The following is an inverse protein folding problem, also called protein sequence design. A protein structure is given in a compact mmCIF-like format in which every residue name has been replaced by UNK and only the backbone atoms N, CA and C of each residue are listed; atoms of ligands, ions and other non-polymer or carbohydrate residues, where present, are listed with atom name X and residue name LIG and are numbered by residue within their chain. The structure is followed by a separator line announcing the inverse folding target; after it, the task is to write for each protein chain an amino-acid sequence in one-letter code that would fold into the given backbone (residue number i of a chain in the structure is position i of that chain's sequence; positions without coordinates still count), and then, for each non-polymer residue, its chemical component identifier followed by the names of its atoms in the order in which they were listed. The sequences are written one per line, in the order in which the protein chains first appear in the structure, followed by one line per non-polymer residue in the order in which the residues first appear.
data_IF_193024066512
#
_entry.id   IF_193024066512
#
_cell.length_a   1.000
_cell.length_b   1.000
_cell.length_c   1.000
_cell.angle_alpha   90.00
_cell.angle_beta   90.00
_cell.angle_gamma   90.00
#
_symmetry.space_group_name_H-M   'P 1'
#
loop_
_entity.id
_entity.type
_entity.pdbx_description
1 polymer ?
#
# COMPACT_ATOMS: atom_id res chain seq x y z
N UNK A 1 7.43 -19.31 -0.18
CA UNK A 1 7.29 -18.07 -0.21
C UNK A 1 6.45 -17.88 -1.27
N UNK A 2 5.56 -17.24 -0.95
CA UNK A 2 4.18 -16.37 -2.08
C UNK A 2 4.74 -14.72 -1.69
N UNK A 3 4.75 -14.96 -3.46
CA UNK A 3 4.91 -13.19 -4.02
C UNK A 3 3.46 -12.80 -3.98
N UNK A 4 2.96 -11.53 -3.23
CA UNK A 4 1.40 -10.56 -3.19
C UNK A 4 1.98 -9.15 -3.19
N UNK A 5 0.83 -8.82 -3.95
CA UNK A 5 0.62 -7.54 -3.77
C UNK A 5 1.69 -6.57 -4.87
N UNK A 6 2.21 -7.04 -6.34
CA UNK A 6 2.88 -6.61 -7.19
C UNK A 6 2.72 -5.01 -7.55
N UNK A 7 3.98 -4.08 -7.74
CA UNK A 7 3.65 -3.13 -7.73
C UNK A 7 4.92 -2.45 -8.37
N UNK A 8 4.78 -2.28 -10.33
CA UNK A 8 5.14 -1.84 -11.36
C UNK A 8 5.48 -0.20 -11.21
N UNK A 9 7.15 0.13 -11.46
CA UNK A 9 7.41 1.43 -11.51
C UNK A 9 8.39 1.52 -12.57
N UNK A 10 8.13 2.67 -13.54
CA UNK A 10 9.64 3.34 -14.87
C UNK A 10 9.72 4.40 -13.82
N UNK A 11 11.68 4.10 -13.18
CA UNK A 11 12.22 5.02 -12.89
C UNK A 11 13.30 5.60 -13.84
N UNK A 12 13.43 6.92 -14.46
CA UNK A 12 14.85 6.29 -15.36
C UNK A 12 13.94 5.46 -17.12
N UNK A 13 15.24 4.63 -17.45
CA UNK A 13 14.66 3.89 -18.15
C UNK A 13 14.47 2.35 -17.77
N UNK A 14 14.26 2.05 -16.45
CA UNK A 14 14.44 1.13 -15.78
C UNK A 14 13.40 0.78 -15.11
N UNK A 15 12.48 -0.26 -15.48
CA UNK A 15 11.12 -0.55 -14.62
C UNK A 15 11.75 -1.51 -13.45
N UNK A 16 11.13 -0.91 -12.18
CA UNK A 16 11.21 -1.45 -10.97
C UNK A 16 9.56 -2.72 -10.31
N UNK A 17 9.53 -3.72 -10.15
CA UNK A 17 8.60 -4.40 -9.84
C UNK A 17 9.47 -5.16 -8.34
N UNK A 18 8.39 -4.33 -7.75
CA UNK A 18 8.50 -4.57 -5.96
C UNK A 18 7.22 -5.76 -6.07
N UNK A 19 7.49 -6.39 -5.27
CA UNK A 19 6.49 -7.94 -4.23
C UNK A 19 6.96 -8.11 -3.14
N UNK A 20 5.57 -8.83 -2.18
CA UNK A 20 5.49 -8.80 -0.94
C UNK A 20 6.37 -10.55 -0.82
N UNK A 21 7.80 -10.86 -0.44
CA UNK A 21 7.49 -11.91 -0.06
C UNK A 21 7.17 -12.41 0.99
N UNK A 22 6.21 -13.33 1.52
CA UNK A 22 5.73 -13.75 3.00
C UNK A 22 5.60 -14.90 3.14
N UNK A 23 5.81 -15.44 3.95
CA UNK A 23 5.90 -16.95 4.44
C UNK A 23 4.83 -17.73 3.62
N UNK A 24 4.54 -18.72 3.43
CA UNK A 24 3.58 -19.68 2.94
C UNK A 24 2.36 -20.17 3.50
N UNK A 25 1.93 -19.72 5.18
CA UNK A 25 0.92 -19.85 5.58
C UNK A 25 0.60 -18.27 5.57
N UNK A 26 -0.55 -17.99 5.23
CA UNK A 26 -1.20 -16.62 5.08
C UNK A 26 -1.84 -16.23 6.11
N UNK A 27 -1.94 -15.20 6.65
CA UNK A 27 -3.20 -15.18 7.84
C UNK A 27 -3.09 -15.56 9.25
N UNK A 28 -1.98 -16.01 9.42
CA UNK A 28 -1.31 -16.95 10.85
C UNK A 28 -1.13 -15.64 11.59
N UNK A 29 -1.37 -14.52 11.79
CA UNK A 29 -1.26 -13.31 12.78
C UNK A 29 0.45 -13.52 12.84
N UNK A 30 1.40 -13.84 12.02
CA UNK A 30 2.93 -13.63 12.41
C UNK A 30 3.32 -12.22 10.90
N UNK A 31 3.85 -11.83 11.61
CA UNK A 31 4.42 -10.37 10.33
C UNK A 31 5.84 -10.90 9.81
N UNK A 32 6.03 -11.88 9.77
CA UNK A 32 7.54 -12.15 8.98
C UNK A 32 7.54 -11.69 7.18
N UNK A 33 7.57 -11.03 6.86
CA UNK A 33 7.67 -10.95 5.75
C UNK A 33 8.87 -9.33 5.22
N UNK A 34 8.99 -9.54 4.01
CA UNK A 34 10.10 -8.45 3.40
C UNK A 34 9.69 -8.14 2.28
N UNK A 35 9.87 -6.93 1.72
CA UNK A 35 9.48 -6.52 -0.05
C UNK A 35 10.84 -6.77 -0.94
N UNK A 36 10.64 -7.56 -2.03
CA UNK A 36 12.04 -7.53 -2.75
C UNK A 36 11.57 -6.70 -4.08
N UNK A 37 12.37 -7.18 -4.47
CA UNK A 37 12.61 -6.49 -5.84
C UNK A 37 13.23 -6.35 -7.35
N UNK A 38 12.48 -6.61 -8.58
CA UNK A 38 13.07 -7.16 -9.54
C UNK A 38 12.89 -5.98 -10.74
N UNK A 39 13.71 -5.92 -11.82
CA UNK A 39 14.27 -5.37 -12.71
C UNK A 39 13.87 -5.27 -14.15
N UNK A 40 13.75 -4.92 -14.97
CA UNK A 40 13.40 -5.14 -16.70
C UNK A 40 13.58 -3.92 -17.06
N UNK A 41 14.04 -3.47 -18.67
CA UNK A 41 14.02 -2.28 -19.67
C UNK A 41 13.15 -2.45 -20.49
N UNK A 42 12.27 -3.78 -20.32
CA UNK A 42 11.14 -3.88 -21.32
C UNK A 42 10.09 -4.62 -20.73
N UNK A 43 10.13 -4.91 -19.39
CA UNK A 43 8.75 -5.53 -18.77
C UNK A 43 8.89 -6.54 -19.53
N UNK A 44 9.20 -7.11 -20.86
CA UNK A 44 8.92 -8.79 -21.29
C UNK A 44 9.17 -9.56 -19.92
N UNK A 45 8.46 -10.96 -20.49
CA UNK A 45 8.82 -12.17 -19.84
C UNK A 45 9.99 -12.62 -20.11
N UNK A 46 10.61 -12.84 -18.72
CA UNK A 46 12.07 -13.25 -18.85
C UNK A 46 13.17 -12.45 -18.93
N UNK A 47 13.08 -11.38 -19.15
CA UNK A 47 13.97 -9.74 -18.89
C UNK A 47 13.90 -9.27 -17.40
N UNK A 48 13.33 -9.84 -16.53
CA UNK A 48 13.37 -9.60 -14.81
C UNK A 48 14.21 -10.06 -14.22
N UNK A 49 15.38 -9.47 -13.78
CA UNK A 49 16.07 -9.56 -13.30
C UNK A 49 16.16 -9.24 -11.30
N UNK A 50 16.07 -10.45 -10.78
CA UNK A 50 15.54 -9.78 -9.15
C UNK A 50 17.16 -9.29 -8.99
N UNK A 51 16.76 -8.69 -7.46
CA UNK A 51 18.15 -8.02 -6.92
C UNK A 51 17.80 -8.20 -5.94
N UNK A 52 16.77 -9.39 -4.82
CA UNK A 52 16.40 -9.70 -3.77
C UNK A 52 15.68 -8.97 -3.09
N UNK A 53 16.02 -8.43 -1.52
CA UNK A 53 15.19 -7.93 -0.83
C UNK A 53 15.55 -6.36 -0.85
N UNK A 54 14.76 -5.63 -0.80
CA UNK A 54 15.40 -3.58 -0.97
C UNK A 54 15.69 -3.94 0.42
N UNK A 55 15.42 -4.51 1.97
CA UNK A 55 15.64 -4.19 3.22
C UNK A 55 14.87 -3.67 3.79
N UNK A 56 13.56 -3.45 3.26
CA UNK A 56 12.36 -3.08 3.82
C UNK A 56 11.97 -4.50 4.29
N UNK A 57 11.73 -5.07 5.53
CA UNK A 57 11.24 -6.01 6.16
C UNK A 57 10.60 -6.07 7.69
N UNK A 58 9.79 -7.01 8.04
CA UNK A 58 9.03 -7.02 9.57
C UNK A 58 9.46 -8.51 10.43
N UNK A 59 9.22 -8.77 11.14
CA UNK A 59 8.89 -9.68 12.12
C UNK A 59 7.92 -9.63 13.12
N UNK A 60 7.47 -10.49 14.01
CA UNK A 60 6.59 -10.11 14.94
C UNK A 60 6.61 -9.16 15.87
N UNK A 61 7.90 -8.34 16.46
CA UNK A 61 8.30 -7.51 16.98
C UNK A 61 8.45 -6.03 16.51
N UNK A 62 8.33 -6.39 14.98
CA UNK A 62 8.33 -5.23 14.45
C UNK A 62 6.77 -3.65 14.39
N UNK A 63 6.74 -2.85 14.20
CA UNK A 63 5.45 -1.85 14.21
C UNK A 63 4.81 -2.08 12.92
N UNK A 64 5.45 -2.47 11.95
CA UNK A 64 4.50 -2.31 10.42
C UNK A 64 4.59 -4.42 10.12
N UNK A 65 3.62 -4.37 9.24
CA UNK A 65 4.06 -5.49 7.99
C UNK A 65 4.62 -5.07 6.84
N UNK A 66 5.93 -5.20 6.58
CA UNK A 66 6.15 -5.03 5.60
C UNK A 66 5.52 -5.82 4.32
N UNK A 67 4.44 -5.52 3.62
CA UNK A 67 4.09 -6.03 2.67
C UNK A 67 3.24 -5.03 2.09
N UNK A 68 2.18 -5.14 0.89
CA UNK A 68 1.74 -4.29 0.11
C UNK A 68 2.43 -2.71 -0.14
N UNK A 69 3.68 -3.17 -0.99
CA UNK A 69 4.78 -2.32 -1.30
C UNK A 69 3.71 -1.60 -2.65
N UNK A 70 4.06 -0.08 -2.31
CA UNK A 70 4.00 0.99 -3.70
C UNK A 70 5.18 2.22 -3.48
N UNK A 71 5.54 2.29 -4.81
CA UNK A 71 7.07 3.08 -4.99
C UNK A 71 6.10 4.67 -5.13
N UNK A 72 6.64 5.85 -3.86
CA UNK A 72 5.85 6.95 -4.44
C UNK A 72 7.08 7.99 -4.40
N UNK A 73 7.52 8.82 -5.36
CA UNK A 73 8.45 9.79 -5.90
C UNK A 73 7.91 10.97 -6.04
N UNK A 74 8.26 11.76 -5.31
CA UNK A 74 8.12 13.05 -5.11
C UNK A 74 9.68 14.32 -4.70
N UNK A 75 9.50 15.21 -5.53
CA UNK A 75 10.69 16.18 -5.85
C UNK A 75 11.95 15.41 -5.94
N UNK A 76 12.16 14.14 -6.43
CA UNK A 76 13.23 13.50 -6.88
C UNK A 76 13.78 12.54 -5.60
N UNK A 77 12.46 12.19 -4.75
CA UNK A 77 12.54 11.24 -3.42
C UNK A 77 11.69 10.49 -3.62
N UNK A 78 12.61 8.92 -3.47
CA UNK A 78 11.90 7.93 -3.48
C UNK A 78 11.62 7.67 -2.24
N UNK A 79 10.09 6.66 -1.92
CA UNK A 79 9.34 6.39 -0.72
C UNK A 79 8.84 5.12 -0.69
N UNK A 80 8.70 3.96 -0.01
CA UNK A 80 8.35 2.77 -0.22
C UNK A 80 7.11 3.24 0.98
N UNK A 81 5.68 2.83 0.47
CA UNK A 81 5.52 2.74 1.22
C UNK A 81 4.13 1.50 1.40
N UNK A 82 4.30 1.20 2.71
CA UNK A 82 3.62 -0.18 3.19
C UNK A 82 2.66 -0.07 3.96
N UNK A 83 2.22 -1.56 4.34
CA UNK A 83 1.55 -1.80 5.27
C UNK A 83 0.11 -2.90 5.36
N UNK A 84 -0.20 -3.74 6.29
CA UNK A 84 -1.18 -4.34 6.57
C UNK A 84 -1.59 -4.72 7.67
N UNK A 85 -2.47 -4.52 8.44
CA UNK A 85 -3.07 -4.47 9.78
C UNK A 85 -2.06 -3.58 10.84
N UNK A 86 -1.43 -4.75 12.03
CA UNK A 86 -0.39 -4.20 13.31
C UNK A 86 -0.94 -2.52 13.30
N UNK A 87 0.17 -1.76 13.02
CA UNK A 87 0.29 -0.15 13.53
C UNK A 87 -0.07 0.36 12.43
N UNK A 88 -0.38 -0.08 11.28
CA UNK A 88 -1.14 0.47 10.00
C UNK A 88 -0.17 0.65 8.57
N UNK A 89 -0.39 1.80 8.03
CA UNK A 89 0.81 1.90 6.90
C UNK A 89 1.96 2.87 7.33
N UNK A 90 2.55 2.93 6.71
CA UNK A 90 4.23 3.07 6.88
C UNK A 90 4.43 3.79 5.45
N UNK A 91 5.47 4.81 5.62
CA UNK A 91 6.47 5.25 4.40
C UNK A 91 7.92 4.31 5.41
N UNK A 92 8.85 4.23 4.21
CA UNK A 92 10.21 4.43 4.21
C UNK A 92 11.24 5.21 3.56
N UNK A 93 11.72 6.07 3.58
CA UNK A 93 12.88 6.26 2.53
C UNK A 93 14.05 5.34 1.37
N UNK A 94 14.04 5.32 0.12
CA UNK A 94 14.49 4.56 -0.35
C UNK A 94 15.92 5.21 -0.97
N UNK A 95 16.91 4.77 -1.56
CA UNK A 95 17.74 5.43 -2.20
C UNK A 95 17.36 5.30 -3.48
N UNK A 96 18.42 6.07 -4.15
CA UNK A 96 18.46 6.57 -5.33
C UNK A 96 19.29 5.99 -6.18
N UNK A 97 19.04 4.98 -7.26
CA UNK A 97 18.19 4.48 -7.71
C UNK A 97 17.20 3.34 -6.95
N UNK A 98 15.64 3.17 -6.52
CA UNK A 98 15.21 2.84 -5.50
C UNK A 98 15.16 1.65 -5.32
N UNK A 99 15.97 0.50 -5.59
CA UNK A 99 16.36 -0.94 -5.23
C UNK A 99 16.52 -1.18 -3.79
N UNK A 100 16.93 -0.18 -2.78
CA UNK A 100 17.18 -0.61 -1.32
C UNK A 100 16.69 0.74 -0.76
N UNK A 101 16.16 0.21 0.60
CA UNK A 101 15.88 1.19 1.81
C UNK A 101 16.80 1.81 2.26
N UNK A 102 16.54 3.02 2.30
CA UNK A 102 17.48 4.34 3.67
C UNK A 102 17.59 3.84 4.38
N UNK A 103 18.57 3.54 5.59
CA UNK A 103 17.93 2.10 7.09
C UNK A 103 18.02 3.41 8.15
N UNK A 104 16.78 3.08 9.04
CA UNK A 104 16.12 4.10 10.24
C UNK A 104 15.62 5.16 9.76
N UNK A 105 15.01 4.66 8.45
CA UNK A 105 13.99 5.75 7.94
C UNK A 105 12.22 4.98 8.46
N UNK A 106 11.95 5.56 8.75
CA UNK A 106 10.24 4.88 8.61
C UNK A 106 9.01 6.52 9.38
N UNK A 107 8.07 6.17 8.91
CA UNK A 107 7.13 7.26 9.68
C UNK A 107 5.95 6.61 9.35
N UNK A 108 4.85 6.49 10.25
CA UNK A 108 3.88 5.87 10.16
C UNK A 108 2.49 7.16 9.70
N UNK A 109 1.56 6.86 8.75
CA UNK A 109 0.85 7.68 7.62
C UNK A 109 -0.40 7.61 7.93
N UNK A 110 -0.81 6.11 8.05
CA UNK A 110 -2.39 5.76 8.48
C UNK A 110 -2.38 4.69 9.57
N UNK A 111 -3.41 4.71 10.36
CA UNK A 111 -3.61 3.81 11.02
C UNK A 111 -4.90 4.09 11.68
N UNK A 112 -6.16 2.53 11.66
CA UNK A 112 -7.15 2.22 12.61
C UNK A 112 -7.30 2.37 13.89
N UNK A 113 -7.51 2.63 14.61
CA UNK A 113 -7.55 2.47 16.21
C UNK A 113 -8.87 1.48 16.87
N UNK A 114 -9.68 1.81 16.41
CA UNK A 114 -10.30 0.25 16.55
C UNK A 114 -10.18 -1.38 15.95
N UNK A 115 -10.83 -1.75 16.78
CA UNK A 115 -10.85 -3.14 16.67
C UNK A 115 -9.20 -4.34 16.22
N UNK A 116 -9.39 -4.72 15.28
CA UNK A 116 -8.18 -5.37 14.64
C UNK A 116 -7.32 -4.60 13.63
N UNK A 117 -7.10 -3.48 13.95
CA UNK A 117 -6.48 -2.80 12.69
C UNK A 117 -6.54 -2.42 11.42
N UNK A 118 -7.19 -3.12 11.32
CA UNK A 118 -7.48 -3.63 9.66
C UNK A 118 -7.33 -2.46 8.52
N UNK A 119 -6.80 -1.61 8.80
CA UNK A 119 -6.06 -0.92 7.42
C UNK A 119 -4.63 -1.29 6.75
N UNK A 120 -4.80 -1.38 5.34
CA UNK A 120 -4.13 -2.36 4.55
C UNK A 120 -4.04 -2.16 2.85
N UNK A 121 -2.87 -2.55 1.85
CA UNK A 121 -3.48 -2.21 0.81
C UNK A 121 -3.01 -0.37 0.92
N UNK A 122 -1.92 -0.17 0.64
CA UNK A 122 -1.12 1.84 0.26
C UNK A 122 -1.04 1.69 -0.97
N UNK A 123 -2.11 2.87 -1.79
CA UNK A 123 -1.35 3.36 -3.10
C UNK A 123 -1.16 4.89 -2.60
N UNK A 124 -0.29 5.42 -3.26
CA UNK A 124 0.11 7.05 -3.14
C UNK A 124 0.23 7.45 -4.52
N UNK A 125 -0.42 8.72 -4.58
CA UNK A 125 0.12 9.26 -5.74
C UNK A 125 0.02 11.03 -5.32
N UNK A 126 0.43 11.68 -6.40
CA UNK A 126 0.36 12.97 -6.26
C UNK A 126 -0.29 14.15 -7.16
N UNK A 127 -1.80 14.70 -7.19
CA UNK A 127 -2.29 15.09 -8.01
C UNK A 127 -2.62 16.50 -7.45
N UNK A 128 -2.37 17.93 -8.45
CA UNK A 128 -2.29 18.84 -7.95
C UNK A 128 -1.13 19.62 -6.99
N UNK A 129 -1.82 19.93 -6.21
CA UNK A 129 -0.61 19.96 -4.73
C UNK A 129 -0.64 19.63 -3.67
N UNK A 130 -1.42 18.17 -3.58
CA UNK A 130 -1.88 17.32 -2.53
C UNK A 130 -1.16 16.06 -3.31
N UNK A 131 -0.43 14.98 -1.79
CA UNK A 131 -0.45 14.19 -2.19
C UNK A 131 -1.84 13.11 -1.44
N UNK A 132 -2.23 11.66 -2.13
CA UNK A 132 -3.12 11.33 -1.72
C UNK A 132 -3.09 10.27 -1.49
N UNK A 133 -3.46 9.33 -0.31
CA UNK A 133 -3.25 8.10 0.76
C UNK A 133 -4.23 7.42 0.07
N UNK A 134 -4.57 6.30 -0.58
CA UNK A 134 -5.59 5.30 -0.60
C UNK A 134 -4.75 4.31 0.17
N UNK A 135 -6.04 3.50 0.95
CA UNK A 135 -5.49 2.58 1.64
C UNK A 135 -7.19 2.09 1.92
N UNK A 136 -7.13 0.27 1.47
CA UNK A 136 -8.36 -0.18 1.55
C UNK A 136 -8.39 -0.90 3.31
N UNK A 137 -9.77 -0.45 4.17
CA UNK A 137 -10.01 -0.46 5.54
C UNK A 137 -10.47 -1.69 5.82
N UNK A 138 -11.24 -2.26 6.83
CA UNK A 138 -12.24 -3.29 7.04
C UNK A 138 -11.65 -5.08 6.59
N UNK A 139 -12.45 -6.15 7.13
CA UNK A 139 -11.93 -7.53 6.97
C UNK A 139 -11.81 -7.85 5.02
N UNK A 140 -11.22 -8.11 4.49
CA UNK A 140 -11.19 -9.07 3.37
C UNK A 140 -11.49 -10.30 3.38
N UNK A 141 -11.78 -10.85 1.75
CA UNK A 141 -11.41 -11.84 1.90
C UNK A 141 -12.27 -12.96 2.66
N UNK A 142 -12.21 -14.62 2.09
CA UNK A 142 -13.32 -15.81 2.08
C UNK A 142 -14.40 -14.93 2.48
N UNK A 143 -15.36 -14.15 1.92
CA UNK A 143 -16.55 -13.63 1.45
C UNK A 143 -17.52 -14.48 0.77
N UNK A 144 -17.47 -15.87 0.79
CA UNK A 144 -17.74 -17.12 -0.21
C UNK A 144 -18.25 -17.94 1.60
N UNK A 145 -17.09 -18.15 2.34
CA UNK A 145 -17.41 -18.70 3.34
C UNK A 145 -17.73 -18.57 4.96
N UNK A 146 -17.46 -16.85 4.67
CA UNK A 146 -17.62 -16.25 5.74
C UNK A 146 -17.71 -14.75 5.15
N UNK A 147 -19.02 -13.63 5.63
CA UNK A 147 -19.48 -12.62 5.66
C UNK A 147 -18.98 -11.94 6.70
N UNK A 148 -17.99 -10.92 6.69
CA UNK A 148 -17.99 -9.82 8.08
C UNK A 148 -19.75 -9.16 8.22
N UNK A 149 -19.67 -8.66 9.61
CA UNK A 149 -20.60 -7.94 10.06
C UNK A 149 -21.19 -6.83 9.43
N UNK A 150 -22.19 -6.29 8.70
CA UNK A 150 -22.39 -5.24 7.53
C UNK A 150 -21.21 -3.87 8.85
N UNK A 151 -20.52 -2.85 7.86
CA UNK A 151 -19.80 -2.05 7.98
C UNK A 151 -18.55 -2.67 8.09
N UNK A 152 -17.87 -3.71 8.42
CA UNK A 152 -16.93 -4.11 8.83
C UNK A 152 -16.26 -4.69 7.43
N UNK A 153 -16.73 -5.21 6.71
CA UNK A 153 -16.30 -5.31 5.24
C UNK A 153 -15.57 -4.36 5.00
N UNK A 154 -14.35 -4.59 3.74
CA UNK A 154 -13.67 -4.14 3.10
C UNK A 154 -14.41 -2.81 2.26
N UNK A 155 -13.48 -1.82 2.45
CA UNK A 155 -13.63 -0.52 1.88
C UNK A 155 -12.78 0.08 1.31
N UNK A 156 -12.65 1.54 0.28
CA UNK A 156 -11.48 1.94 0.10
C UNK A 156 -11.79 3.28 0.61
N UNK A 157 -10.66 3.54 1.28
CA UNK A 157 -10.34 4.95 2.27
C UNK A 157 -9.43 6.00 1.71
N UNK A 158 -9.42 7.46 1.49
CA UNK A 158 -8.72 8.02 1.53
C UNK A 158 -8.33 9.06 2.43
N UNK A 159 -7.07 9.45 2.27
CA UNK A 159 -6.91 10.87 3.23
C UNK A 159 -5.27 11.87 2.09
N UNK A 160 -5.47 13.07 2.48
CA UNK A 160 -4.28 13.77 1.55
C UNK A 160 -3.75 14.91 2.10
N UNK A 161 -2.39 14.78 2.02
CA UNK A 161 -1.61 16.07 2.73
C UNK A 161 -1.19 17.10 1.40
N UNK A 162 -0.46 18.16 2.00
CA UNK A 162 -0.10 18.83 1.30
C UNK A 162 1.67 19.08 1.82
N UNK A 163 1.99 18.97 3.17
CA UNK A 163 3.37 18.57 3.84
C UNK A 163 3.94 17.32 3.27
N UNK A 164 3.71 17.14 2.06
CA UNK A 164 4.57 15.91 1.57
C UNK A 164 3.98 14.63 1.93
N UNK A 165 5.22 13.36 2.67
CA UNK A 165 4.86 12.29 2.92
C UNK A 165 4.49 12.11 4.12
N UNK A 166 3.70 13.16 4.65
CA UNK A 166 3.19 12.82 6.10
C UNK A 166 1.90 13.60 6.23
N UNK A 167 1.40 13.55 7.63
CA UNK A 167 0.22 14.83 8.20
C UNK A 167 -0.78 14.61 7.01
N UNK A 168 -1.38 13.28 6.79
CA UNK A 168 -2.08 12.71 6.07
C UNK A 168 -3.81 13.18 6.70
N UNK A 169 -4.32 13.43 6.09
CA UNK A 169 -5.87 14.12 6.62
C UNK A 169 -7.09 13.77 5.76
N UNK A 170 -8.27 13.15 6.36
CA UNK A 170 -9.30 12.99 5.74
C UNK A 170 -10.19 14.33 5.73
N UNK A 171 -11.60 14.46 4.82
CA UNK A 171 -12.05 15.49 4.40
C UNK A 171 -12.69 16.49 5.21
N UNK A 172 -12.76 15.75 6.92
CA UNK A 172 -12.92 16.43 7.80
C UNK A 172 -11.89 16.83 8.88
N UNK A 173 -10.47 17.12 8.17
CA UNK A 173 -9.26 17.03 8.75
C UNK A 173 -8.57 16.35 9.85
N UNK A 174 -9.51 14.78 10.18
CA UNK A 174 -8.76 13.82 10.78
C UNK A 174 -8.05 13.54 10.66
N UNK A 175 -7.06 13.07 11.72
CA UNK A 175 -5.87 12.58 10.84
C UNK A 175 -5.48 11.18 10.90
N UNK A 176 -5.26 10.65 9.53
CA UNK A 176 -5.16 9.63 8.87
C UNK A 176 -4.79 8.19 10.40
N UNK A 177 -3.82 9.10 11.26
CA UNK A 177 -2.65 8.25 12.38
C UNK A 177 -3.60 8.26 13.16
N UNK A 178 -4.89 8.73 13.16
CA UNK A 178 -5.77 8.98 14.62
C UNK A 178 -7.62 7.74 14.33
N UNK A 179 -6.99 7.45 13.15
CA UNK A 179 -8.41 6.57 12.28
C UNK A 179 -8.80 7.16 11.46
N UNK A 180 -8.65 8.76 11.03
CA UNK A 180 -8.89 9.49 10.15
C UNK A 180 -9.18 8.25 8.83
N UNK A 181 -9.85 9.11 8.03
CA UNK A 181 -10.09 8.93 6.44
C UNK A 181 -11.52 8.27 5.50
N UNK A 182 -11.61 9.19 4.29
CA UNK A 182 -12.69 9.48 3.57
C UNK A 182 -12.95 8.12 3.05
N UNK A 183 -14.46 7.74 3.19
CA UNK A 183 -14.45 6.78 2.33
C UNK A 183 -14.83 6.59 1.18
N UNK A 184 -14.42 6.46 0.02
CA UNK A 184 -14.12 6.56 -1.20
C UNK A 184 -15.30 5.47 -2.21
N UNK A 185 -14.88 4.74 -1.63
CA UNK A 185 -16.30 3.30 -2.04
C UNK A 185 -15.89 2.34 -0.99
N UNK A 186 -17.45 1.88 -0.92
CA UNK A 186 -17.88 0.99 -0.06
C UNK A 186 -18.57 0.01 -0.61
N UNK A 187 -18.97 -1.23 0.01
CA UNK A 187 -20.15 -2.00 -0.66
C UNK A 187 -21.58 -1.43 -1.27
N UNK A 188 -22.05 -1.63 -2.22
CA UNK A 188 -22.95 -1.43 -2.92
C UNK A 188 -23.42 -2.39 -3.89
N UNK A 189 -24.47 -2.38 -4.23
CA UNK A 189 -25.49 -3.05 -5.02
C UNK A 189 -24.94 -4.41 -5.13
N UNK A 190 -24.39 -5.06 -6.08
CA UNK A 190 -24.27 -6.25 -6.60
C UNK A 190 -22.40 -6.52 -6.12
N UNK A 191 -21.66 -5.17 -5.52
CA UNK A 191 -20.38 -5.26 -5.34
C UNK A 191 -20.08 -5.17 -3.66
N UNK A 192 -19.48 -5.86 -2.88
CA UNK A 192 -18.74 -6.27 -1.68
C UNK A 192 -17.24 -6.71 -1.45
N UNK A 193 -17.08 -5.53 -0.42
CA UNK A 193 -15.85 -5.77 -0.24
C UNK A 193 -15.09 -4.93 -1.12
N UNK A 194 -14.74 -3.82 -2.38
CA UNK A 194 -13.96 -3.43 -2.90
C UNK A 194 -12.79 -2.69 -2.09
N UNK A 195 -11.84 -3.23 -2.31
CA UNK A 195 -10.28 -2.99 -2.05
C UNK A 195 -8.99 -3.43 -2.86
N UNK A 196 -7.89 -3.17 -2.16
CA UNK A 196 -6.70 -3.73 -2.54
C UNK A 196 -6.11 -2.51 -4.14
N UNK A 197 -6.77 -1.41 -4.30
CA UNK A 197 -6.72 -0.62 -5.07
C UNK A 197 -5.92 -0.35 -5.28
N UNK A 198 -5.40 0.44 -6.73
CA UNK A 198 -4.27 1.15 -7.68
C UNK A 198 -4.68 2.03 -7.86
N UNK A 199 -4.39 3.29 -7.81
CA UNK A 199 -4.42 4.85 -8.90
C UNK A 199 -3.32 5.05 -9.72
N UNK A 200 -3.81 5.23 -10.87
CA UNK A 200 -3.03 5.83 -11.79
C UNK A 200 -3.80 7.23 -12.62
N UNK A 201 -2.90 7.96 -12.73
CA UNK A 201 -2.87 9.29 -13.05
C UNK A 201 -2.62 9.45 -15.19
N UNK A 202 -3.98 8.95 -15.89
CA UNK A 202 -3.79 8.91 -16.91
C UNK A 202 -4.03 10.41 -17.72
N UNK A 203 -3.22 10.59 -18.51
CA UNK A 203 -2.79 11.88 -19.44
C UNK A 203 -4.09 12.53 -19.89
N UNK A 204 -5.04 11.59 -20.31
CA UNK A 204 -6.20 12.17 -20.61
C UNK A 204 -7.32 12.54 -20.14
N UNK A 205 -7.69 11.28 -19.19
CA UNK A 205 -8.72 11.12 -18.18
C UNK A 205 -8.43 11.43 -16.78
N UNK A 206 -7.55 11.74 -16.41
CA UNK A 206 -7.15 12.14 -15.36
C UNK A 206 -6.60 11.02 -14.05
N UNK A 207 -6.92 10.57 -13.17
CA UNK A 207 -6.81 10.04 -12.02
C UNK A 207 -7.96 8.73 -12.12
N UNK A 208 -7.14 7.61 -11.87
CA UNK A 208 -8.29 6.33 -12.48
C UNK A 208 -7.58 5.16 -11.42
N UNK A 209 -8.81 5.33 -10.42
CA UNK A 209 -9.34 4.02 -9.58
C UNK A 209 -8.98 2.40 -10.09
N UNK A 210 -8.73 1.62 -9.45
CA UNK A 210 -8.82 0.23 -9.78
C UNK A 210 -8.78 -0.35 -8.72
N UNK A 211 -9.75 -1.40 -8.62
CA UNK A 211 -10.17 -1.85 -7.07
C UNK A 211 -10.62 -3.84 -7.53
N UNK A 212 -9.91 -4.11 -6.42
CA UNK A 212 -10.84 -5.80 -6.74
C UNK A 212 -11.93 -6.05 -5.74
N UNK A 213 -13.14 -6.38 -6.21
CA UNK A 213 -14.11 -6.76 -5.82
C UNK A 213 -14.30 -8.36 -5.74
N UNK A 214 -15.35 -8.78 -4.46
CA UNK A 214 -15.63 -10.57 -4.48
C UNK A 214 -17.21 -10.19 -4.52
#
# INVERSE_FOLDING_TARGET
MDAWAPDVHLVGDTYYLYYSAVRAVAFDGHNLAAVGVATSTTMDIGTWKDLGSTGVKSDDSSEYNAIDSNLFIEDGRSYMIIGSYVDGIFQVAMENPPATATPNTYAKLAYEPAGNHADEGPNMFKHGDYNYLFFSNGVCCSFDTSKPAAGQEYKIKVCRSKAGVMDFRDADGKLCTEGGGTIVLGSHDDVYGPGGQGVYEDPTHGPIDHEFSS
#
